data_IF_356943896237
#
_entry.id   IF_356943896237
#
_cell.length_a   1.000
_cell.length_b   1.000
_cell.length_c   1.000
_cell.angle_alpha   90.00
_cell.angle_beta   90.00
_cell.angle_gamma   90.00
#
_symmetry.space_group_name_H-M   'P 1'
#
loop_
_entity.id
_entity.type
_entity.pdbx_description
1 polymer ?
#
# COMPACT_ATOMS: atom_id res chain seq x y z
N UNK A 1 -27.67 -32.47 38.58
CA UNK A 1 -27.93 -32.03 37.02
C UNK A 1 -27.68 -31.18 36.81
N UNK A 2 -26.54 -30.49 35.97
CA UNK A 2 -26.18 -29.27 35.64
C UNK A 2 -26.79 -28.93 33.93
N UNK A 3 -26.74 -27.73 34.23
CA UNK A 3 -27.35 -26.94 32.74
C UNK A 3 -26.29 -25.83 32.84
N UNK A 4 -24.83 -25.74 32.01
CA UNK A 4 -24.26 -24.32 31.14
C UNK A 4 -25.00 -23.59 30.52
N UNK A 5 -24.92 -22.89 30.22
CA UNK A 5 -25.77 -21.88 28.75
C UNK A 5 -24.95 -20.59 29.46
N UNK A 6 -24.01 -19.70 28.27
CA UNK A 6 -23.96 -18.88 27.47
C UNK A 6 -23.37 -17.63 28.08
N UNK A 7 -22.19 -17.46 28.57
CA UNK A 7 -21.17 -16.06 28.08
C UNK A 7 -21.74 -15.34 27.01
N UNK A 8 -22.80 -13.89 27.23
CA UNK A 8 -23.40 -12.85 25.87
C UNK A 8 -21.64 -12.12 26.14
N UNK A 9 -21.37 -12.54 24.77
CA UNK A 9 -20.00 -11.36 24.04
C UNK A 9 -20.55 -10.14 23.92
N UNK A 10 -20.79 -8.86 24.43
CA UNK A 10 -21.27 -7.76 23.73
C UNK A 10 -20.55 -6.57 24.37
N UNK A 11 -20.21 -5.62 23.85
CA UNK A 11 -19.62 -4.28 24.10
C UNK A 11 -18.55 -4.12 24.73
N UNK A 12 -17.06 -3.75 23.52
CA UNK A 12 -16.23 -3.39 23.43
C UNK A 12 -16.12 -2.60 22.37
N UNK A 13 -16.83 -1.89 22.07
CA UNK A 13 -16.49 -0.59 20.91
C UNK A 13 -16.54 0.64 21.18
N UNK A 14 -16.11 1.71 22.43
CA UNK A 14 -16.02 3.24 22.78
C UNK A 14 -14.81 3.50 23.15
N UNK A 15 -13.47 3.43 23.35
CA UNK A 15 -12.29 3.97 23.68
C UNK A 15 -11.37 4.27 23.09
N UNK A 16 -11.30 4.73 21.99
CA UNK A 16 -10.50 5.55 20.68
C UNK A 16 -10.39 6.66 20.17
N UNK A 17 -11.30 7.38 20.50
CA UNK A 17 -11.76 8.72 19.64
C UNK A 17 -11.06 9.87 20.88
N UNK A 18 -11.00 9.73 22.53
CA UNK A 18 -10.26 10.90 23.15
C UNK A 18 -9.05 10.77 23.54
N UNK A 19 -8.17 10.49 22.92
CA UNK A 19 -6.58 10.73 23.25
C UNK A 19 -5.57 12.06 22.02
N UNK A 20 -6.32 12.88 21.24
CA UNK A 20 -5.56 13.68 20.46
C UNK A 20 -5.84 15.22 20.89
N UNK A 21 -6.08 15.12 22.19
CA UNK A 21 -6.28 17.08 22.44
C UNK A 21 -5.20 17.07 24.07
N UNK A 22 -4.04 16.65 24.27
CA UNK A 22 -3.82 17.13 25.00
C UNK A 22 -1.68 17.42 24.30
N UNK A 23 -1.43 18.51 23.95
CA UNK A 23 -0.48 18.91 24.76
C UNK A 23 1.36 18.46 24.35
N UNK A 24 1.36 18.73 23.03
CA UNK A 24 2.89 18.46 23.62
C UNK A 24 4.17 20.12 23.06
N UNK A 25 4.34 20.44 24.19
CA UNK A 25 5.04 21.41 24.20
C UNK A 25 6.62 21.26 23.28
N UNK A 26 6.39 22.44 22.90
CA UNK A 26 8.27 23.07 21.98
C UNK A 26 9.13 22.63 22.39
N UNK A 27 9.98 21.82 21.92
CA UNK A 27 11.56 21.73 22.07
C UNK A 27 12.18 22.01 21.04
N UNK A 28 12.80 23.01 20.26
CA UNK A 28 13.87 23.31 19.73
C UNK A 28 15.24 22.35 19.07
N UNK A 29 15.36 21.29 18.03
CA UNK A 29 16.26 20.74 17.63
C UNK A 29 16.88 21.38 16.43
N UNK A 30 18.05 21.76 16.47
CA UNK A 30 18.59 22.26 14.99
C UNK A 30 18.73 20.75 14.27
N UNK A 31 17.85 20.86 12.76
CA UNK A 31 18.95 19.99 12.12
C UNK A 31 19.75 20.70 10.61
N UNK A 32 20.75 20.02 10.44
CA UNK A 32 21.59 20.72 9.44
C UNK A 32 20.51 20.61 8.25
N UNK A 33 21.41 21.64 7.23
CA UNK A 33 20.07 22.10 6.18
C UNK A 33 20.54 20.74 5.00
N UNK A 34 19.56 20.23 4.24
CA UNK A 34 19.99 19.45 3.19
C UNK A 34 18.61 20.11 2.11
N UNK A 35 19.64 20.96 1.27
CA UNK A 35 18.69 21.77 0.63
C UNK A 35 18.58 20.63 -1.14
N UNK A 36 17.34 19.70 -1.20
CA UNK A 36 17.42 19.90 -2.53
C UNK A 36 16.44 20.41 -3.02
N UNK A 37 16.62 21.64 -4.21
CA UNK A 37 15.72 22.48 -5.20
C UNK A 37 15.62 21.23 -5.71
N UNK A 38 14.59 20.97 -6.23
CA UNK A 38 14.03 21.06 -7.37
C UNK A 38 12.70 21.83 -7.93
N UNK A 39 13.59 22.62 -8.91
CA UNK A 39 12.43 23.87 -9.49
C UNK A 39 12.14 23.74 -10.25
N UNK A 40 11.12 23.20 -10.38
CA UNK A 40 10.16 23.22 -11.78
C UNK A 40 10.01 24.47 -12.15
N UNK A 41 10.69 24.98 -13.72
CA UNK A 41 10.62 26.20 -13.80
C UNK A 41 9.62 25.85 -15.20
N UNK A 42 8.33 26.43 -15.23
CA UNK A 42 7.70 26.56 -16.11
C UNK A 42 7.48 28.03 -16.61
N UNK A 43 7.90 27.38 -18.20
CA UNK A 43 8.30 28.32 -19.09
C UNK A 43 7.14 28.43 -20.04
N UNK A 44 6.31 28.78 -20.17
CA UNK A 44 5.31 28.63 -21.22
C UNK A 44 5.93 29.95 -22.54
N UNK A 45 5.40 28.97 -23.95
CA UNK A 45 4.81 29.98 -24.85
C UNK A 45 4.60 28.95 -25.91
N UNK A 46 2.85 30.30 -25.73
CA UNK A 46 1.92 30.17 -26.70
C UNK A 46 2.64 29.55 -28.31
N UNK A 47 1.74 29.11 -28.96
CA UNK A 47 1.50 28.52 -29.89
C UNK A 47 -0.10 28.52 -30.32
N UNK A 48 -0.84 29.09 -30.54
CA UNK A 48 -1.58 29.26 -31.01
C UNK A 48 -2.13 28.59 -32.52
N UNK A 49 -2.28 27.71 -33.00
CA UNK A 49 -2.75 27.04 -34.13
C UNK A 49 -4.37 26.66 -34.11
N UNK A 50 -4.90 27.52 -34.91
CA UNK A 50 -6.32 27.20 -35.18
C UNK A 50 -6.07 26.01 -36.22
N UNK A 51 -6.85 24.78 -35.82
CA UNK A 51 -6.92 23.88 -36.78
C UNK A 51 -9.37 23.56 -36.31
N UNK A 52 -9.34 23.98 -37.89
CA UNK A 52 -10.80 23.85 -38.08
C UNK A 52 -10.81 22.70 -38.76
N UNK A 53 -11.61 21.37 -38.35
CA UNK A 53 -11.68 20.45 -39.84
C UNK A 53 -11.97 19.22 -39.03
N UNK A 54 -13.04 18.58 -39.19
CA UNK A 54 -13.79 17.47 -39.36
C UNK A 54 -14.33 16.40 -37.99
N UNK A 55 -15.28 16.65 -38.13
CA UNK A 55 -16.02 16.00 -36.75
C UNK A 55 -16.45 14.85 -38.09
N UNK A 56 -15.47 13.26 -37.66
CA UNK A 56 -15.42 11.76 -38.81
C UNK A 56 -15.48 11.22 -37.51
N UNK A 57 -16.81 10.28 -37.95
CA UNK A 57 -17.47 9.23 -37.02
C UNK A 57 -16.15 8.22 -36.79
N UNK A 58 -15.70 7.95 -35.65
CA UNK A 58 -14.31 7.45 -35.03
C UNK A 58 -14.97 6.47 -34.11
N UNK A 59 -16.21 6.10 -34.14
CA UNK A 59 -16.62 5.53 -32.96
C UNK A 59 -16.67 3.94 -33.04
N UNK A 60 -15.97 2.73 -33.78
CA UNK A 60 -16.19 1.41 -33.93
C UNK A 60 -14.57 0.83 -34.03
N UNK A 61 -13.69 1.01 -33.69
CA UNK A 61 -12.17 0.25 -33.80
C UNK A 61 -12.06 0.55 -32.26
N UNK A 62 -12.53 0.21 -31.34
CA UNK A 62 -12.02 -0.25 -30.07
C UNK A 62 -12.04 -1.81 -30.49
N UNK A 63 -11.14 -1.91 -30.74
CA UNK A 63 -10.81 -3.32 -31.68
C UNK A 63 -10.74 -4.79 -30.86
N UNK A 64 -10.94 -5.81 -31.25
CA UNK A 64 -10.92 -7.33 -30.26
C UNK A 64 -9.53 -7.92 -29.21
N UNK A 65 -8.82 -6.46 -29.58
CA UNK A 65 -7.57 -6.86 -28.92
C UNK A 65 -7.62 -6.32 -27.47
N UNK A 66 -8.44 -5.13 -26.92
CA UNK A 66 -8.87 -4.67 -25.82
C UNK A 66 -9.75 -5.20 -24.78
N UNK A 67 -10.87 -6.13 -25.56
CA UNK A 67 -11.89 -7.05 -24.82
C UNK A 67 -11.17 -9.07 -24.60
N UNK A 68 -10.11 -9.04 -25.58
CA UNK A 68 -9.21 -10.19 -24.69
C UNK A 68 -7.94 -9.93 -24.20
N UNK A 69 -7.98 -8.69 -23.36
CA UNK A 69 -6.89 -8.23 -22.16
C UNK A 69 -7.96 -8.03 -21.49
N UNK A 70 -9.08 -7.90 -21.15
CA UNK A 70 -9.88 -7.61 -20.12
C UNK A 70 -10.39 -9.02 -19.81
N UNK A 71 -10.48 -9.83 -20.60
CA UNK A 71 -10.83 -11.58 -20.76
C UNK A 71 -9.78 -11.98 -19.49
N UNK A 72 -8.81 -11.83 -20.06
CA UNK A 72 -7.55 -12.68 -19.21
C UNK A 72 -6.67 -12.22 -18.70
N UNK A 73 -7.19 -10.84 -17.57
CA UNK A 73 -6.94 -10.22 -16.64
C UNK A 73 -8.27 -10.40 -15.52
N UNK A 74 -9.39 -10.98 -15.71
CA UNK A 74 -10.32 -11.35 -14.92
C UNK A 74 -10.11 -12.22 -13.89
N UNK A 75 -9.11 -13.38 -13.47
CA UNK A 75 -8.78 -13.85 -12.40
C UNK A 75 -7.55 -13.17 -11.20
N UNK A 76 -7.12 -12.12 -12.13
CA UNK A 76 -6.24 -11.21 -11.85
C UNK A 76 -6.74 -10.40 -10.72
N UNK A 77 -8.10 -9.77 -11.51
CA UNK A 77 -9.31 -8.64 -10.73
C UNK A 77 -9.20 -9.20 -9.45
N UNK A 78 -9.91 -10.85 -9.35
CA UNK A 78 -10.89 -11.00 -8.68
C UNK A 78 -9.83 -11.39 -7.29
N UNK A 79 -8.71 -11.58 -7.43
CA UNK A 79 -7.74 -12.11 -6.37
C UNK A 79 -7.00 -10.67 -5.87
N UNK A 80 -7.13 -10.09 -6.79
CA UNK A 80 -6.54 -8.56 -6.14
C UNK A 80 -7.76 -7.34 -5.21
N UNK A 81 -9.13 -8.08 -5.84
CA UNK A 81 -9.99 -7.76 -5.07
C UNK A 81 -10.20 -8.71 -3.49
N UNK A 82 -9.95 -9.87 -3.70
CA UNK A 82 -10.08 -10.52 -2.71
C UNK A 82 -9.14 -10.36 -1.28
N UNK A 83 -7.81 -10.04 -1.96
CA UNK A 83 -6.96 -10.17 -1.10
C UNK A 83 -6.00 -8.37 -0.94
N UNK A 84 -6.45 -7.87 -1.77
CA UNK A 84 -6.29 -6.43 -1.84
C UNK A 84 -5.93 -5.71 -0.29
N UNK A 85 -7.43 -5.65 0.28
CA UNK A 85 -7.40 -5.32 2.24
C UNK A 85 -6.59 -5.69 2.71
N UNK A 86 -6.20 -6.84 2.68
CA UNK A 86 -5.11 -7.68 3.28
C UNK A 86 -3.67 -7.16 2.91
N UNK A 87 -3.41 -6.96 1.53
CA UNK A 87 -1.84 -6.04 1.09
C UNK A 87 -2.37 -4.88 2.03
N UNK A 88 -3.12 -4.25 2.11
CA UNK A 88 -3.20 -2.65 3.18
C UNK A 88 -2.75 -3.02 4.13
N UNK A 89 -3.32 -3.91 4.43
CA UNK A 89 -3.24 -4.19 6.15
C UNK A 89 -1.95 -4.40 6.54
N UNK A 90 -1.07 -5.13 5.68
CA UNK A 90 0.15 -5.72 5.55
C UNK A 90 0.85 -4.78 6.11
N UNK A 91 0.90 -3.36 4.83
CA UNK A 91 1.27 -2.19 4.71
C UNK A 91 1.21 -1.47 6.06
N UNK A 92 -0.54 -1.26 6.51
CA UNK A 92 -0.22 -0.39 7.47
C UNK A 92 0.35 -0.90 8.89
N UNK A 93 0.43 -2.48 9.11
CA UNK A 93 1.39 -3.03 10.12
C UNK A 93 2.86 -2.81 9.75
N UNK A 94 3.33 -3.08 8.62
CA UNK A 94 4.62 -2.94 8.43
C UNK A 94 5.28 -1.25 9.01
N UNK A 95 4.38 -0.34 8.88
CA UNK A 95 4.65 1.21 8.64
C UNK A 95 4.32 1.50 10.14
N UNK A 96 3.55 1.20 10.49
CA UNK A 96 2.73 1.65 11.80
C UNK A 96 2.75 0.99 12.97
N UNK A 97 3.41 -0.30 13.43
CA UNK A 97 3.80 -1.10 14.24
C UNK A 97 5.11 -2.06 13.87
N UNK A 98 5.45 -2.74 12.80
CA UNK A 98 7.11 -2.63 12.51
C UNK A 98 8.15 -2.09 12.81
N UNK A 99 7.90 -1.11 11.82
CA UNK A 99 9.11 0.38 12.22
C UNK A 99 9.19 1.10 13.05
N UNK A 100 8.30 1.59 13.57
CA UNK A 100 8.48 1.94 15.21
C UNK A 100 8.96 1.60 15.81
N UNK A 101 8.94 -0.58 16.44
CA UNK A 101 9.19 -1.04 17.03
C UNK A 101 10.46 -1.33 16.41
N UNK A 102 11.15 -1.43 15.62
CA UNK A 102 12.45 -1.82 15.32
C UNK A 102 13.03 -0.06 15.55
N UNK A 103 12.54 0.78 15.29
CA UNK A 103 13.27 2.41 16.01
C UNK A 103 13.31 2.68 17.26
N UNK A 104 12.82 1.97 17.83
CA UNK A 104 12.30 1.92 19.33
C UNK A 104 13.50 1.02 19.79
N UNK A 105 13.92 -0.20 19.51
CA UNK A 105 14.31 -1.24 19.92
C UNK A 105 13.25 -2.56 20.31
N UNK A 106 12.39 -2.11 20.08
CA UNK A 106 11.38 -2.80 20.96
C UNK A 106 11.42 -4.05 20.58
N UNK A 107 12.24 -5.26 20.16
CA UNK A 107 12.31 -6.49 19.96
C UNK A 107 11.29 -7.88 20.22
N UNK A 108 10.67 -7.64 21.19
CA UNK A 108 9.81 -8.67 21.85
C UNK A 108 8.03 -8.23 21.39
N UNK A 109 7.82 -7.06 20.73
CA UNK A 109 7.01 -6.77 20.06
C UNK A 109 6.85 -6.68 18.79
N UNK A 110 8.24 -6.76 17.98
CA UNK A 110 8.65 -7.09 16.54
C UNK A 110 8.49 -8.62 16.38
N UNK A 111 9.04 -8.76 17.02
CA UNK A 111 9.35 -10.88 16.92
C UNK A 111 7.66 -11.06 16.93
N UNK A 112 6.73 -10.77 17.78
CA UNK A 112 5.26 -11.23 17.78
C UNK A 112 5.12 -10.93 16.59
N UNK A 113 5.12 -9.48 16.10
CA UNK A 113 4.48 -9.18 14.90
C UNK A 113 5.01 -9.78 13.75
N UNK A 114 5.96 -10.40 13.66
CA UNK A 114 6.69 -11.02 12.76
C UNK A 114 5.88 -12.57 12.37
N UNK A 115 5.66 -12.94 13.70
CA UNK A 115 5.52 -14.54 13.64
C UNK A 115 4.03 -14.34 12.53
N UNK A 116 3.56 -13.92 12.70
CA UNK A 116 2.21 -14.28 11.56
C UNK A 116 2.58 -13.57 10.44
N UNK A 117 4.19 -12.88 9.69
CA UNK A 117 4.10 -12.01 8.88
C UNK A 117 4.01 -12.65 7.25
N UNK A 118 4.37 -14.16 7.42
CA UNK A 118 4.23 -14.97 6.17
C UNK A 118 2.41 -14.72 5.52
N UNK A 119 1.73 -15.49 6.98
CA UNK A 119 0.01 -15.43 6.98
C UNK A 119 -0.30 -13.29 5.90
N UNK A 120 0.00 -12.91 6.60
CA UNK A 120 -0.23 -11.28 6.62
C UNK A 120 0.40 -10.46 5.59
N UNK A 121 1.63 -10.64 5.09
CA UNK A 121 2.06 -10.15 4.51
C UNK A 121 2.47 -10.80 2.80
N UNK A 122 3.15 -12.41 3.26
CA UNK A 122 4.43 -12.94 2.04
C UNK A 122 2.40 -13.57 1.35
N UNK A 123 1.16 -14.31 2.00
CA UNK A 123 0.15 -15.00 1.50
C UNK A 123 -0.30 -14.36 0.06
N UNK A 124 -0.85 -12.76 1.10
CA UNK A 124 -1.83 -12.05 0.08
C UNK A 124 -1.18 -12.03 -1.05
N UNK A 125 -0.02 -11.23 -1.27
CA UNK A 125 0.91 -11.10 -2.15
C UNK A 125 0.95 -12.26 -3.48
N UNK A 126 1.23 -13.15 -2.62
CA UNK A 126 1.44 -14.57 -3.67
C UNK A 126 0.20 -14.91 -4.22
N UNK A 127 -1.11 -15.09 -3.43
CA UNK A 127 -2.32 -15.12 -4.08
C UNK A 127 -2.49 -14.41 -5.40
N UNK A 128 -2.43 -13.28 -5.31
CA UNK A 128 -2.54 -12.01 -5.96
C UNK A 128 -1.60 -12.37 -7.70
N UNK A 129 0.06 -12.92 -7.36
CA UNK A 129 0.78 -12.70 -8.43
C UNK A 129 0.65 -13.86 -9.17
N UNK A 130 0.16 -15.50 -8.16
CA UNK A 130 0.37 -16.80 -8.60
C UNK A 130 -0.62 -17.06 -10.08
N UNK A 131 -1.76 -16.23 -9.86
CA UNK A 131 -2.71 -16.48 -11.11
C UNK A 131 -2.06 -15.31 -12.08
N UNK A 132 -1.30 -14.33 -12.28
CA UNK A 132 -1.48 -13.60 -12.69
C UNK A 132 -0.09 -12.18 -12.90
N UNK A 133 1.24 -13.20 -12.88
CA UNK A 133 2.07 -12.15 -13.43
C UNK A 133 2.09 -11.64 -14.60
N UNK A 134 1.11 -11.98 -15.24
CA UNK A 134 0.89 -11.18 -16.73
C UNK A 134 0.60 -10.01 -16.36
N UNK A 135 -0.62 -9.88 -15.84
CA UNK A 135 -1.76 -8.79 -15.34
C UNK A 135 -0.81 -7.84 -14.78
N UNK A 136 0.32 -8.03 -13.45
CA UNK A 136 0.90 -7.17 -12.44
C UNK A 136 2.64 -6.81 -13.15
N UNK A 137 2.47 -5.76 -13.93
CA UNK A 137 4.28 -5.40 -14.36
C UNK A 137 5.23 -5.33 -13.62
N UNK A 138 6.23 -5.82 -13.68
CA UNK A 138 7.59 -5.51 -12.98
C UNK A 138 7.47 -6.17 -11.81
N UNK A 139 6.51 -7.41 -11.73
CA UNK A 139 6.31 -7.84 -9.93
C UNK A 139 7.28 -9.62 -10.26
N UNK A 140 7.80 -9.71 -11.36
CA UNK A 140 8.66 -11.26 -11.04
C UNK A 140 9.68 -11.66 -10.71
N UNK A 141 10.27 -10.94 -9.83
CA UNK A 141 10.94 -11.55 -8.69
C UNK A 141 10.16 -10.89 -7.07
N UNK A 142 8.65 -10.17 -7.19
CA UNK A 142 8.28 -9.57 -5.52
C UNK A 142 7.81 -10.48 -4.65
N UNK A 143 7.59 -11.76 -4.76
CA UNK A 143 7.61 -13.08 -3.75
C UNK A 143 9.40 -13.50 -3.37
N UNK A 144 10.38 -13.44 -4.11
CA UNK A 144 11.37 -13.34 -3.87
C UNK A 144 11.52 -12.53 -3.33
N UNK A 145 11.94 -11.25 -3.16
CA UNK A 145 12.30 -9.97 -2.79
C UNK A 145 11.23 -10.30 -1.12
N UNK A 146 10.00 -10.35 -1.12
CA UNK A 146 9.39 -10.42 -0.12
C UNK A 146 9.99 -11.56 0.81
N UNK A 147 10.26 -12.80 0.47
CA UNK A 147 10.53 -13.71 1.20
C UNK A 147 11.71 -13.68 1.93
N UNK A 148 12.83 -12.91 0.79
CA UNK A 148 14.13 -12.88 1.26
C UNK A 148 14.33 -11.79 2.17
N UNK A 149 13.01 -10.80 2.30
CA UNK A 149 13.19 -9.46 3.28
C UNK A 149 12.87 -9.96 4.47
N UNK A 150 11.65 -11.02 4.33
CA UNK A 150 11.26 -11.27 6.15
C UNK A 150 12.31 -12.10 6.51
N UNK A 151 13.01 -13.08 5.97
CA UNK A 151 13.71 -13.76 6.62
C UNK A 151 15.16 -13.24 6.71
N UNK A 152 15.39 -11.72 5.74
CA UNK A 152 16.87 -11.34 6.93
C UNK A 152 15.98 -9.91 7.81
N UNK A 153 14.98 -10.32 7.69
CA UNK A 153 14.19 -9.06 8.97
C UNK A 153 14.47 -9.70 10.27
N UNK A 154 13.72 -10.89 10.65
CA UNK A 154 13.35 -11.88 11.24
C UNK A 154 15.28 -12.25 12.14
N UNK A 155 16.18 -12.75 11.17
CA UNK A 155 17.47 -13.14 11.71
C UNK A 155 18.17 -11.54 12.12
N UNK A 156 17.75 -10.62 11.84
CA UNK A 156 18.23 -9.07 12.07
C UNK A 156 17.75 -8.74 14.00
N UNK A 157 16.30 -9.31 13.78
CA UNK A 157 15.72 -9.24 14.92
C UNK A 157 15.92 -9.88 15.85
N UNK A 158 16.38 -10.84 15.72
CA UNK A 158 16.79 -12.33 16.46
C UNK A 158 18.26 -11.77 17.21
N UNK A 159 18.97 -10.98 15.92
CA UNK A 159 20.26 -10.72 16.18
C UNK A 159 20.18 -9.42 16.99
N UNK A 160 18.83 -8.56 17.52
CA UNK A 160 18.74 -7.48 17.90
C UNK A 160 19.60 -6.37 16.71
N UNK A 161 20.09 -6.20 15.90
CA UNK A 161 20.85 -5.62 15.01
C UNK A 161 19.36 -4.70 13.60
N UNK A 162 19.61 -3.32 15.00
CA UNK A 162 19.04 -2.81 14.11
C UNK A 162 19.06 -1.65 13.11
N UNK A 163 20.00 -1.93 13.07
CA UNK A 163 20.59 -1.26 11.35
C UNK A 163 20.20 -2.21 10.15
N UNK A 164 20.52 -3.28 10.33
CA UNK A 164 20.35 -5.00 9.29
C UNK A 164 18.81 -4.72 9.33
N UNK A 165 18.12 -4.60 10.88
CA UNK A 165 16.90 -5.00 10.55
C UNK A 165 16.09 -3.72 9.76
N UNK A 166 16.26 -2.37 9.45
CA UNK A 166 15.89 -1.50 8.76
C UNK A 166 15.97 -1.54 7.53
N UNK A 167 17.67 -2.04 7.19
CA UNK A 167 17.65 -2.18 5.59
C UNK A 167 16.67 -3.56 5.03
N UNK A 168 16.47 -4.66 6.11
CA UNK A 168 15.45 -5.34 5.57
C UNK A 168 14.35 -5.25 5.74
N UNK A 169 13.76 -4.26 6.48
CA UNK A 169 12.58 -3.64 6.21
C UNK A 169 12.05 -3.00 4.89
N UNK A 170 13.00 -2.19 4.19
CA UNK A 170 13.40 -1.47 3.32
C UNK A 170 13.15 -2.04 2.42
N UNK A 171 13.69 -3.49 2.23
CA UNK A 171 13.60 -4.26 1.16
C UNK A 171 11.96 -5.01 1.04
N UNK A 172 11.06 -5.21 2.40
CA UNK A 172 10.21 -5.91 2.36
C UNK A 172 9.18 -4.42 1.36
N UNK A 173 8.95 -3.48 1.98
CA UNK A 173 8.61 -2.39 1.71
C UNK A 173 8.58 -1.91 0.24
N UNK A 174 9.72 -1.71 -0.40
CA UNK A 174 9.94 -1.50 -2.09
C UNK A 174 9.63 -2.67 -2.85
N UNK A 175 9.30 -3.89 -2.31
CA UNK A 175 8.56 -4.86 -2.99
C UNK A 175 7.44 -4.75 -3.02
N UNK A 176 7.08 -4.55 -1.90
CA UNK A 176 5.25 -4.09 -1.73
C UNK A 176 4.74 -3.05 -2.56
N UNK A 177 5.94 -2.40 -2.20
CA UNK A 177 5.56 -0.69 -3.35
C UNK A 177 4.92 -1.07 -4.48
N UNK A 178 5.97 -2.01 -4.89
CA UNK A 178 6.30 -2.84 -7.02
C UNK A 178 4.73 -3.15 -6.72
N UNK A 179 3.98 -3.99 -6.01
CA UNK A 179 2.68 -4.54 -6.18
C UNK A 179 2.02 -3.67 -5.88
N UNK A 180 1.55 -2.37 -4.99
CA UNK A 180 1.03 -2.02 -5.32
C UNK A 180 0.50 -0.86 -5.97
N UNK A 181 2.00 -0.39 -6.52
CA UNK A 181 1.88 0.18 -7.42
C UNK A 181 1.46 0.12 -9.08
N UNK A 182 1.82 -1.61 -8.99
CA UNK A 182 1.40 -2.01 -10.23
C UNK A 182 -0.53 -2.78 -10.14
N UNK A 183 -0.89 -2.74 -9.07
CA UNK A 183 -2.35 -2.45 -8.55
C UNK A 183 -2.98 -1.57 -8.82
N UNK A 184 -2.33 -0.06 -8.35
CA UNK A 184 -3.11 1.07 -8.46
C UNK A 184 -2.95 1.31 -10.42
N UNK A 185 -1.98 0.80 -11.19
CA UNK A 185 -2.51 0.65 -12.80
C UNK A 185 -3.61 0.11 -13.09
N UNK A 186 -3.80 -1.11 -12.71
CA UNK A 186 -4.65 -1.96 -13.13
C UNK A 186 -6.52 -1.90 -12.76
N UNK A 187 -6.10 -0.85 -11.20
CA UNK A 187 -7.94 -0.56 -10.95
C UNK A 187 -8.01 0.96 -12.11
N UNK A 188 -7.42 1.77 -12.27
CA UNK A 188 -8.45 2.26 -13.47
C UNK A 188 -8.25 1.85 -14.89
N UNK A 189 -9.86 1.69 -14.97
CA UNK A 189 -10.52 0.34 -16.07
C UNK A 189 -10.77 -0.35 -15.62
N UNK A 190 -11.53 -1.10 -14.63
CA UNK A 190 -11.80 -1.90 -14.66
C UNK A 190 -13.14 -1.59 -13.36
N UNK A 191 -14.35 -1.58 -14.04
CA UNK A 191 -15.49 -1.36 -13.47
C UNK A 191 -15.58 -1.93 -11.92
N UNK A 192 -15.55 -2.65 -11.19
CA UNK A 192 -15.34 -3.33 -10.78
C UNK A 192 -14.37 -3.03 -9.35
N UNK A 193 -13.52 -1.84 -9.52
CA UNK A 193 -13.13 -0.93 -8.59
C UNK A 193 -13.22 0.64 -8.68
N UNK A 194 -14.65 0.90 -9.40
CA UNK A 194 -15.11 2.00 -9.70
C UNK A 194 -15.61 2.26 -7.88
N UNK A 195 -15.11 3.37 -7.59
CA UNK A 195 -15.54 3.53 -6.44
C UNK A 195 -14.20 3.34 -5.01
N UNK A 196 -13.44 2.47 -5.36
CA UNK A 196 -12.53 1.53 -4.79
C UNK A 196 -11.19 2.77 -4.67
N UNK A 197 -11.08 2.86 -3.28
CA UNK A 197 -9.85 3.63 -2.97
C UNK A 197 -8.21 3.10 -3.76
N UNK A 198 -7.43 3.76 -3.94
CA UNK A 198 -6.54 3.12 -4.48
C UNK A 198 -5.29 2.60 -3.47
N UNK A 199 -4.32 2.30 -3.06
CA UNK A 199 -3.32 1.50 -2.35
C UNK A 199 -2.83 2.64 -2.37
N UNK A 200 -2.13 3.36 -1.19
CA UNK A 200 -1.48 4.33 -0.13
C UNK A 200 0.13 3.49 -0.50
N UNK A 201 0.97 4.33 -1.13
CA UNK A 201 2.38 3.88 -0.86
C UNK A 201 2.98 3.53 0.73
N UNK A 202 3.85 2.64 0.70
CA UNK A 202 4.17 2.70 2.06
C UNK A 202 5.73 3.59 1.90
N UNK A 203 5.57 4.34 3.03
CA UNK A 203 6.92 5.57 3.21
C UNK A 203 7.96 5.25 4.66
N UNK A 204 9.17 5.43 4.66
CA UNK A 204 9.76 5.66 6.31
C UNK A 204 8.83 6.34 6.82
N UNK A 205 8.16 7.56 6.77
CA UNK A 205 7.79 8.33 7.57
C UNK A 205 6.71 8.00 7.65
N UNK A 206 5.79 7.21 8.94
CA UNK A 206 4.66 6.99 9.20
C UNK A 206 3.40 8.29 9.21
N UNK A 207 3.92 9.88 9.32
CA UNK A 207 2.97 10.45 9.08
C UNK A 207 2.89 11.08 7.88
N UNK A 208 4.01 10.62 6.29
CA UNK A 208 3.75 10.42 5.19
C UNK A 208 2.73 9.63 4.34
N UNK A 209 3.14 8.50 5.61
CA UNK A 209 2.28 7.10 5.00
C UNK A 209 0.35 7.35 5.35
N UNK A 210 0.22 8.12 6.30
CA UNK A 210 -0.81 8.27 6.76
C UNK A 210 -1.69 9.34 5.75
N UNK A 211 -1.00 10.37 5.47
CA UNK A 211 -1.42 11.37 4.16
C UNK A 211 -1.63 10.31 3.44
N UNK A 212 -1.14 9.43 2.65
CA UNK A 212 -1.12 8.58 1.48
C UNK A 212 -2.33 8.55 1.42
N UNK A 213 -2.71 7.45 3.05
CA UNK A 213 -3.89 6.48 2.92
C UNK A 213 -5.06 7.39 3.09
N UNK A 214 -4.90 8.68 3.50
CA UNK A 214 -6.07 9.29 3.47
C UNK A 214 -6.15 9.85 1.72
N UNK A 215 -4.99 10.63 1.12
CA UNK A 215 -4.99 11.12 0.07
C UNK A 215 -6.25 9.76 -1.31
N UNK A 216 -5.61 8.04 -0.93
CA UNK A 216 -6.08 7.29 -1.87
C UNK A 216 -8.02 7.19 -1.96
N UNK A 217 -8.85 7.24 -0.10
CA UNK A 217 -9.31 7.35 0.25
C UNK A 217 -10.42 8.92 -0.49
N UNK A 218 -9.62 9.83 -0.31
CA UNK A 218 -10.34 10.44 -1.05
C UNK A 218 -10.89 10.80 -3.15
N UNK A 219 -9.44 10.94 -3.13
CA UNK A 219 -9.32 9.85 -4.71
C UNK A 219 -10.55 9.06 -5.09
N UNK A 220 -10.76 8.29 -4.06
CA UNK A 220 -11.55 7.00 -4.18
C UNK A 220 -13.21 6.99 -4.06
N UNK A 221 -13.08 8.36 -3.65
CA UNK A 221 -14.59 8.71 -3.24
C UNK A 221 -15.20 9.73 -4.11
N UNK A 222 -16.62 10.26 -4.87
CA UNK A 222 -16.96 10.91 -5.26
C UNK A 222 -17.17 12.07 -4.52
N UNK A 223 -16.60 12.18 -3.64
CA UNK A 223 -16.96 13.14 -2.47
C UNK A 223 -16.56 14.78 -2.09
N UNK A 224 -15.50 14.51 -3.33
CA UNK A 224 -15.16 16.29 -3.90
C UNK A 224 -15.96 17.07 -4.44
N UNK A 225 -17.31 16.80 -4.99
CA UNK A 225 -18.24 17.31 -5.42
C UNK A 225 -19.62 18.17 -4.56
#
# INVERSE_FOLDING_TARGET
>A
MGTRAHRGIAVVISLFALALLQGFASVPRASPAWTSSWSWRSAGSLVQRRQVGLVAAGALLSGPASVARAVLQQPAIAKLLENGPLLQQAADKLVLEVLPGIQQADWGNVTELLSTADEDVYRPAREILLQSEDAFPGNSNTLRDLSSGLSSLRAAVDARDQRVALQAWDKIAQAMNRLMMSANLVMPGVAAFEGTAQFALITEDPGTYLEGCWAAVLQGTELEQ
#
